data_IF_546672322822
#
_entry.id   IF_546672322822
#
_cell.length_a   1.000
_cell.length_b   1.000
_cell.length_c   1.000
_cell.angle_alpha   90.00
_cell.angle_beta   90.00
_cell.angle_gamma   90.00
#
_symmetry.space_group_name_H-M   'P 1'
#
loop_
_entity.id
_entity.type
_entity.pdbx_description
1 polymer ?
#
# COMPACT_ATOMS: atom_id res chain seq x y z
N UNK A 1 -43.61 41.61 -8.49
CA UNK A 1 -44.62 40.48 -8.10
C UNK A 1 -44.12 39.23 -8.83
N UNK A 2 -44.20 38.35 -7.92
CA UNK A 2 -44.53 37.98 -6.58
C UNK A 2 -44.11 37.54 -5.50
N UNK A 3 -42.99 37.99 -4.82
CA UNK A 3 -42.46 37.44 -3.64
C UNK A 3 -43.44 36.78 -2.66
N UNK A 4 -44.73 37.66 -2.77
CA UNK A 4 -46.01 36.08 -2.44
C UNK A 4 -46.26 35.12 -2.69
N UNK A 5 -45.89 34.88 -4.29
CA UNK A 5 -45.88 33.31 -4.52
C UNK A 5 -44.82 32.45 -4.40
N UNK A 6 -43.30 32.91 -3.92
CA UNK A 6 -42.65 32.32 -3.56
C UNK A 6 -42.61 31.95 -1.97
N UNK A 7 -43.31 33.11 -1.30
CA UNK A 7 -43.41 32.69 0.11
C UNK A 7 -44.68 31.83 0.72
N UNK A 8 -45.47 31.64 -0.42
CA UNK A 8 -46.80 30.74 -0.43
C UNK A 8 -46.30 29.21 -0.79
N UNK A 9 -45.44 28.93 -1.72
CA UNK A 9 -44.78 27.95 -2.31
C UNK A 9 -44.00 27.49 -0.84
N UNK A 10 -43.25 27.88 -0.16
CA UNK A 10 -42.62 27.55 0.85
C UNK A 10 -43.42 27.11 2.41
N UNK A 11 -44.51 27.65 2.48
CA UNK A 11 -45.92 27.19 3.46
C UNK A 11 -46.20 25.98 2.93
N UNK A 12 -46.78 25.72 1.65
CA UNK A 12 -47.13 24.32 1.44
C UNK A 12 -46.41 23.55 1.48
N UNK A 13 -44.82 23.27 0.98
CA UNK A 13 -43.87 22.34 1.70
C UNK A 13 -43.44 21.98 2.89
N UNK A 14 -44.00 22.81 3.67
CA UNK A 14 -43.51 22.93 5.68
C UNK A 14 -45.16 22.38 6.36
N UNK A 15 -46.14 22.45 5.41
CA UNK A 15 -47.39 21.91 6.35
C UNK A 15 -47.92 20.69 6.09
N UNK A 16 -47.43 19.36 5.33
CA UNK A 16 -47.06 18.16 4.86
C UNK A 16 -46.38 17.02 5.55
N UNK A 17 -46.49 17.30 6.87
CA UNK A 17 -46.72 16.08 7.63
C UNK A 17 -46.48 15.97 9.24
N UNK A 18 -47.41 16.38 10.10
CA UNK A 18 -47.77 16.21 11.23
C UNK A 18 -49.87 16.20 11.33
N UNK A 19 -50.26 15.00 11.70
CA UNK A 19 -50.17 14.18 12.54
C UNK A 19 -51.25 12.62 12.28
N UNK A 20 -51.42 11.48 12.75
CA UNK A 20 -52.10 10.73 13.19
C UNK A 20 -52.82 9.73 11.82
N UNK A 21 -52.58 8.31 11.97
CA UNK A 21 -53.06 7.44 12.67
C UNK A 21 -52.25 5.92 12.90
N UNK A 22 -53.21 5.09 13.96
CA UNK A 22 -52.60 4.01 14.04
C UNK A 22 -52.47 2.87 12.80
N UNK A 23 -51.80 1.97 13.23
CA UNK A 23 -51.27 0.53 12.24
C UNK A 23 -52.21 -0.07 11.15
N UNK A 24 -52.38 -0.58 10.48
CA UNK A 24 -51.80 -1.58 9.71
C UNK A 24 -50.91 -2.51 9.06
N UNK A 25 -50.37 -3.11 9.40
CA UNK A 25 -49.22 -3.65 9.04
C UNK A 25 -49.12 -4.12 6.93
N UNK A 26 -47.84 -3.75 6.36
CA UNK A 26 -47.82 -4.37 5.15
C UNK A 26 -46.56 -4.24 4.63
N UNK A 27 -45.37 -4.69 4.78
CA UNK A 27 -43.72 -5.14 3.95
C UNK A 27 -43.44 -4.16 3.13
N UNK A 28 -42.56 -3.30 3.99
CA UNK A 28 -41.50 -2.29 3.47
C UNK A 28 -40.31 -3.11 3.08
N UNK A 29 -39.75 -3.55 1.40
CA UNK A 29 -39.08 -3.62 1.05
C UNK A 29 -38.26 -2.59 0.67
N UNK A 30 -36.68 -2.62 1.83
CA UNK A 30 -35.92 -1.58 1.70
C UNK A 30 -34.95 -1.69 0.51
N UNK A 31 -35.23 -0.86 -0.12
CA UNK A 31 -34.21 -0.74 -1.55
C UNK A 31 -32.78 -0.66 -0.86
N UNK A 32 -31.79 -1.29 -1.00
CA UNK A 32 -30.47 -1.46 -0.60
C UNK A 32 -29.56 -0.58 -0.91
N UNK A 33 -29.54 0.73 -0.28
CA UNK A 33 -28.11 2.16 -0.51
C UNK A 33 -26.96 1.13 -0.06
N UNK A 34 -26.92 0.53 0.69
CA UNK A 34 -25.41 -0.41 1.14
C UNK A 34 -25.03 -0.63 0.36
N UNK A 35 -24.74 -1.16 -1.05
CA UNK A 35 -24.11 -1.57 -1.97
C UNK A 35 -23.14 -0.74 -2.75
N UNK A 36 -23.84 0.73 -2.44
CA UNK A 36 -22.62 1.88 -3.09
C UNK A 36 -21.78 2.27 -2.07
N UNK A 37 -22.16 2.48 -1.18
CA UNK A 37 -21.36 3.05 0.23
C UNK A 37 -20.10 2.00 0.63
N UNK A 38 -20.26 0.84 0.48
CA UNK A 38 -19.34 -0.19 0.65
C UNK A 38 -18.46 -0.45 -0.33
N UNK A 39 -18.96 -0.47 -1.75
CA UNK A 39 -18.39 -0.17 -2.87
C UNK A 39 -17.42 0.50 -3.24
N UNK A 40 -17.77 1.75 -3.14
CA UNK A 40 -17.35 3.55 -2.53
C UNK A 40 -15.63 3.34 -1.46
N UNK A 41 -15.67 2.61 -0.96
CA UNK A 41 -15.22 2.43 0.36
C UNK A 41 -13.80 1.52 0.00
N UNK A 42 -14.81 0.14 -0.34
CA UNK A 42 -13.64 -0.58 -0.91
C UNK A 42 -12.82 -0.23 -1.95
N UNK A 43 -12.95 0.54 -2.81
CA UNK A 43 -12.36 1.17 -4.16
C UNK A 43 -11.50 2.06 -3.15
N UNK A 44 -12.00 2.98 -2.42
CA UNK A 44 -10.83 4.04 -1.46
C UNK A 44 -9.70 2.83 -1.22
N UNK A 45 -10.09 2.17 -0.14
CA UNK A 45 -8.79 0.70 0.14
C UNK A 45 -8.29 0.44 -0.79
N UNK A 46 -8.68 -0.28 -2.03
CA UNK A 46 -7.99 -0.53 -2.55
C UNK A 46 -7.00 0.68 -3.72
N UNK A 47 -6.89 1.77 -4.00
CA UNK A 47 -6.44 2.54 -4.36
C UNK A 47 -5.31 2.88 -3.47
N UNK A 48 -5.50 3.51 -2.31
CA UNK A 48 -4.48 3.57 -1.23
C UNK A 48 -3.72 2.55 -0.75
N UNK A 49 -4.13 0.88 -0.79
CA UNK A 49 -2.97 -0.15 -1.30
C UNK A 49 -1.68 -0.24 -2.46
N UNK A 50 -2.34 0.28 -3.43
CA UNK A 50 -1.56 0.25 -4.95
C UNK A 50 -0.86 1.27 -4.43
N UNK A 51 -1.32 2.70 -4.04
CA UNK A 51 0.09 3.79 -4.16
C UNK A 51 0.94 3.48 -2.82
N UNK A 52 0.43 2.94 -1.95
CA UNK A 52 1.66 2.30 -1.02
C UNK A 52 2.38 1.58 -1.30
N UNK A 53 2.01 0.56 -2.32
CA UNK A 53 2.80 -0.52 -3.18
C UNK A 53 3.83 0.13 -4.18
N UNK A 54 3.19 1.21 -4.97
CA UNK A 54 3.81 1.82 -5.92
C UNK A 54 4.85 2.67 -5.12
N UNK A 55 4.33 3.63 -3.90
CA UNK A 55 5.52 4.19 -3.30
C UNK A 55 6.68 3.49 -2.98
N UNK A 56 6.48 2.13 -2.12
CA UNK A 56 7.32 1.62 -1.44
C UNK A 56 8.54 0.96 -2.75
N UNK A 57 8.02 0.54 -3.70
CA UNK A 57 9.05 -0.02 -5.08
C UNK A 57 9.52 1.36 -5.37
N UNK A 58 9.07 2.13 -5.70
CA UNK A 58 9.43 3.47 -6.26
C UNK A 58 10.63 4.29 -5.10
N UNK A 59 10.63 4.06 -4.06
CA UNK A 59 11.66 4.52 -3.01
C UNK A 59 12.59 3.13 -3.41
N UNK A 60 12.06 2.18 -2.99
CA UNK A 60 13.21 0.63 -3.32
C UNK A 60 14.18 0.92 -4.53
N UNK A 61 13.54 1.25 -5.51
CA UNK A 61 14.40 1.66 -6.63
C UNK A 61 15.49 2.66 -6.66
N UNK A 62 14.99 3.60 -6.55
CA UNK A 62 15.68 5.09 -5.84
C UNK A 62 17.24 5.05 -4.68
N UNK A 63 16.71 3.82 -3.75
CA UNK A 63 17.27 3.64 -3.25
C UNK A 63 18.87 2.52 -3.60
N UNK A 64 18.32 1.28 -4.06
CA UNK A 64 19.22 0.29 -5.30
C UNK A 64 20.28 1.71 -5.74
N UNK A 65 19.99 2.69 -6.70
CA UNK A 65 20.43 3.41 -7.35
C UNK A 65 21.22 3.92 -6.65
N UNK A 66 21.26 4.48 -5.55
CA UNK A 66 21.99 4.75 -4.72
C UNK A 66 22.67 4.50 -4.17
N UNK A 67 22.73 3.13 -3.68
CA UNK A 67 23.92 2.06 -3.04
C UNK A 67 24.70 1.66 -3.96
N UNK A 68 25.58 2.04 -4.47
CA UNK A 68 26.76 1.66 -4.88
C UNK A 68 26.26 0.28 -6.15
N UNK A 69 26.41 1.10 -6.94
CA UNK A 69 26.80 0.42 -8.29
C UNK A 69 26.61 -0.93 -9.22
N UNK A 70 26.03 -2.21 -8.33
CA UNK A 70 26.44 -3.40 -8.70
C UNK A 70 24.56 -4.40 -8.24
N UNK A 71 23.83 -3.67 -7.42
CA UNK A 71 22.72 -4.49 -7.03
C UNK A 71 21.87 -3.94 -7.99
N UNK A 72 21.48 -3.03 -9.25
CA UNK A 72 20.61 -2.47 -10.41
C UNK A 72 21.37 -2.31 -11.21
N UNK A 73 21.20 -3.37 -12.34
CA UNK A 73 21.85 -2.95 -13.27
C UNK A 73 20.97 -2.09 -14.57
N UNK A 74 21.54 -1.71 -15.59
CA UNK A 74 20.81 -0.35 -16.37
C UNK A 74 19.24 -1.08 -16.74
N UNK A 75 19.40 -2.56 -17.61
CA UNK A 75 18.61 -3.13 -18.35
C UNK A 75 17.20 -3.56 -16.90
N UNK A 76 17.93 -3.54 -15.50
CA UNK A 76 17.00 -4.05 -14.42
C UNK A 76 15.89 -2.63 -13.92
N UNK A 77 16.69 -1.45 -14.19
CA UNK A 77 16.05 -0.22 -14.47
C UNK A 77 14.94 -0.16 -15.29
N UNK A 78 15.54 -0.44 -16.62
CA UNK A 78 14.77 -0.36 -17.46
C UNK A 78 13.26 -1.06 -17.53
N UNK A 79 13.60 -2.45 -16.78
CA UNK A 79 12.43 -3.75 -16.62
C UNK A 79 11.54 -3.31 -15.95
N UNK A 80 12.40 -2.80 -14.12
CA UNK A 80 11.08 -1.94 -13.54
C UNK A 80 10.15 -0.69 -14.29
N UNK A 81 10.86 0.03 -15.04
CA UNK A 81 10.50 1.27 -15.49
C UNK A 81 9.12 0.71 -16.95
N UNK A 82 9.39 -0.27 -17.26
CA UNK A 82 8.64 -0.79 -18.66
C UNK A 82 7.18 -1.66 -18.17
N UNK A 83 7.71 -2.14 -16.94
CA UNK A 83 6.35 -3.04 -15.96
C UNK A 83 5.37 -2.20 -15.45
N UNK A 84 5.98 -1.18 -14.65
CA UNK A 84 4.99 -0.07 -14.16
C UNK A 84 4.11 1.02 -15.27
N UNK A 85 4.45 1.52 -16.18
CA UNK A 85 4.61 2.23 -17.34
C UNK A 85 3.04 1.52 -17.67
N UNK A 86 3.16 0.26 -17.95
CA UNK A 86 2.26 -0.79 -18.43
C UNK A 86 1.13 -1.15 -17.06
N UNK A 87 1.64 -1.04 -15.48
CA UNK A 87 0.46 -1.38 -14.87
C UNK A 87 0.03 -0.45 -14.25
N UNK A 88 0.30 0.78 -14.98
CA UNK A 88 -0.50 2.33 -14.24
C UNK A 88 -1.55 2.03 -15.77
N UNK A 89 -1.55 1.30 -16.62
CA UNK A 89 -2.33 1.40 -18.22
C UNK A 89 -3.85 0.51 -17.84
N UNK A 90 -3.49 -0.25 -16.95
CA UNK A 90 -4.42 -1.52 -16.83
C UNK A 90 -4.79 -1.61 -15.16
N UNK A 91 -5.93 -0.46 -14.62
CA UNK A 91 -6.15 -0.22 -13.86
C UNK A 91 -7.13 -1.30 -13.54
N UNK A 92 -7.85 -2.65 -13.58
CA UNK A 92 -8.16 -4.07 -12.54
C UNK A 92 -6.91 -4.74 -12.46
N UNK A 93 -5.70 -4.56 -12.85
CA UNK A 93 -4.82 -5.45 -12.68
C UNK A 93 -3.97 -4.56 -11.33
N UNK A 94 -4.33 -3.08 -11.64
CA UNK A 94 -3.61 -2.24 -10.53
C UNK A 94 -4.54 -3.07 -9.39
N UNK A 95 -5.86 -3.22 -9.18
CA UNK A 95 -6.87 -3.67 -8.08
C UNK A 95 -6.73 -5.27 -7.48
N UNK A 96 -6.19 -5.97 -8.87
CA UNK A 96 -5.76 -7.37 -8.68
C UNK A 96 -4.61 -7.58 -7.56
N UNK A 97 -3.52 -6.36 -7.80
CA UNK A 97 -2.25 -6.62 -6.99
C UNK A 97 -2.35 -6.01 -5.57
N UNK A 98 -3.12 -5.19 -5.58
CA UNK A 98 -3.62 -4.68 -4.59
C UNK A 98 -4.40 -5.25 -3.20
N UNK A 99 -5.09 -5.84 -3.91
CA UNK A 99 -6.04 -7.04 -2.91
C UNK A 99 -5.25 -8.01 -2.49
N UNK A 100 -3.91 -8.43 -3.26
CA UNK A 100 -2.75 -9.50 -2.97
C UNK A 100 -2.29 -9.18 -2.12
N UNK A 101 -1.84 -7.83 -2.39
CA UNK A 101 -1.08 -6.73 -1.38
C UNK A 101 -1.48 -6.52 -0.22
N UNK A 102 -2.93 -6.93 0.25
CA UNK A 102 -3.79 -6.48 1.50
C UNK A 102 -3.11 -6.91 2.98
N UNK A 103 -2.45 -8.46 2.90
CA UNK A 103 -1.69 -9.12 4.08
C UNK A 103 -0.49 -8.26 4.61
N UNK A 104 0.10 -8.00 3.44
CA UNK A 104 1.45 -6.98 4.12
C UNK A 104 0.96 -5.57 4.36
N UNK A 105 0.47 -5.28 3.64
CA UNK A 105 -0.28 -4.18 4.34
C UNK A 105 -0.59 -3.64 5.53
N UNK A 106 -1.62 -4.73 6.10
CA UNK A 106 -2.11 -4.58 7.10
C UNK A 106 -0.89 -4.88 8.02
N UNK A 107 -0.59 -5.72 7.84
CA UNK A 107 1.11 -5.99 8.59
C UNK A 107 1.62 -4.75 8.78
N UNK A 108 2.20 -4.48 7.91
CA UNK A 108 2.62 -2.79 8.08
C UNK A 108 2.15 -1.71 8.37
N UNK A 109 0.73 -1.37 8.47
CA UNK A 109 -0.07 -0.92 9.10
C UNK A 109 0.06 -1.36 10.60
N UNK A 110 -0.54 -2.05 10.65
CA UNK A 110 -0.47 -2.11 12.40
C UNK A 110 1.53 -2.11 12.54
N UNK A 111 2.23 -2.47 12.52
CA UNK A 111 3.22 -2.04 13.01
C UNK A 111 3.73 -0.62 13.08
N UNK A 112 3.30 -0.03 11.81
CA UNK A 112 3.63 1.07 12.13
C UNK A 112 2.91 1.99 12.98
N UNK A 113 1.61 1.51 13.07
CA UNK A 113 0.86 2.29 14.35
C UNK A 113 1.30 1.87 15.85
N UNK A 114 1.56 0.55 15.87
CA UNK A 114 2.73 -0.12 17.62
C UNK A 114 3.88 1.44 17.74
N UNK A 115 4.79 1.44 16.19
CA UNK A 115 5.99 1.91 16.73
C UNK A 115 6.26 3.18 15.87
N UNK A 116 5.55 3.87 14.95
CA UNK A 116 5.97 5.20 14.66
C UNK A 116 4.34 5.74 14.36
N UNK A 117 3.43 5.54 15.29
CA UNK A 117 1.92 6.56 15.05
C UNK A 117 2.04 7.96 14.61
N UNK A 118 3.02 8.42 14.82
CA UNK A 118 3.36 10.07 14.32
C UNK A 118 3.28 10.17 13.11
N UNK A 119 3.96 8.94 12.19
CA UNK A 119 4.28 8.60 10.74
C UNK A 119 2.85 8.07 9.83
N UNK A 120 2.87 8.29 8.57
CA UNK A 120 2.15 7.40 7.73
C UNK A 120 2.89 6.31 7.29
N UNK A 121 2.12 5.78 6.65
CA UNK A 121 2.63 4.32 6.31
C UNK A 121 3.69 4.54 5.42
N UNK A 122 3.84 5.40 4.18
CA UNK A 122 4.60 5.34 3.11
C UNK A 122 6.02 5.83 4.25
N UNK A 123 6.42 7.22 5.11
CA UNK A 123 6.74 7.45 5.83
C UNK A 123 7.61 6.24 6.24
N UNK A 124 6.81 5.38 7.40
CA UNK A 124 7.50 4.08 7.91
C UNK A 124 8.03 3.49 7.09
N UNK A 125 7.86 3.09 5.89
CA UNK A 125 8.48 2.10 4.91
C UNK A 125 9.75 2.82 4.14
N UNK A 126 9.62 3.91 3.87
CA UNK A 126 10.86 4.86 3.85
C UNK A 126 11.62 4.67 4.43
N UNK A 127 11.21 5.22 5.75
CA UNK A 127 12.55 5.44 6.94
C UNK A 127 13.38 3.80 6.92
N UNK A 128 12.78 3.13 6.40
CA UNK A 128 13.44 2.04 6.52
C UNK A 128 14.80 1.28 5.60
N UNK A 129 14.13 1.81 4.27
CA UNK A 129 15.30 2.28 3.61
C UNK A 129 16.16 3.10 3.79
N UNK A 130 15.99 4.03 4.64
CA UNK A 130 17.08 5.05 4.76
C UNK A 130 17.97 4.42 5.79
N UNK A 131 17.53 4.07 6.77
CA UNK A 131 18.23 3.21 7.82
C UNK A 131 19.12 2.34 6.97
N UNK A 132 18.87 1.59 6.26
CA UNK A 132 19.66 0.55 5.37
C UNK A 132 20.78 1.58 4.32
N UNK A 133 20.18 2.51 3.84
CA UNK A 133 21.13 3.30 2.94
C UNK A 133 22.26 3.81 4.07
N UNK A 134 21.80 4.40 5.18
CA UNK A 134 23.13 4.44 5.79
C UNK A 134 24.37 3.47 6.60
N UNK A 135 23.44 2.41 6.83
CA UNK A 135 24.28 1.44 7.50
C UNK A 135 24.77 0.70 5.79
N UNK A 136 25.05 0.97 4.95
CA UNK A 136 25.53 0.53 3.53
C UNK A 136 26.59 1.70 3.05
N UNK A 137 26.30 2.97 3.61
CA UNK A 137 27.17 4.19 3.12
C UNK A 137 26.95 5.42 3.81
N UNK A 138 27.81 4.98 5.51
CA UNK A 138 27.83 5.65 6.61
C UNK A 138 28.14 7.42 5.98
N UNK A 139 28.47 7.62 5.08
CA UNK A 139 29.21 9.18 4.64
C UNK A 139 28.11 9.79 4.03
N UNK A 140 26.36 9.23 3.66
CA UNK A 140 25.68 9.61 2.90
C UNK A 140 25.24 10.78 4.23
N UNK A 141 25.30 12.30 4.35
CA UNK A 141 24.78 13.10 4.91
C UNK A 141 23.21 13.52 5.05
N UNK A 142 22.51 12.30 5.08
CA UNK A 142 20.89 12.20 5.08
C UNK A 142 20.60 12.13 6.73
N UNK A 143 19.58 12.89 6.90
CA UNK A 143 19.14 12.98 8.42
C UNK A 143 18.16 11.74 8.64
N UNK A 144 18.98 10.79 9.36
CA UNK A 144 18.58 9.49 10.01
C UNK A 144 16.65 9.86 10.47
N UNK A 145 16.16 8.78 10.24
CA UNK A 145 15.14 8.82 10.98
C UNK A 145 15.70 8.17 12.33
N UNK A 146 14.46 8.88 13.93
CA UNK A 146 15.00 8.43 14.88
C UNK A 146 15.22 7.19 15.52
N UNK A 147 14.45 6.12 14.61
CA UNK A 147 14.62 4.79 14.98
C UNK A 147 15.75 4.22 14.13
N UNK A 148 16.38 4.83 13.19
CA UNK A 148 17.42 4.27 12.64
C UNK A 148 19.06 4.21 13.36
N UNK A 149 18.92 3.34 14.88
CA UNK A 149 20.05 3.26 15.77
C UNK A 149 20.60 2.18 15.53
N UNK A 150 21.67 1.72 14.85
CA UNK A 150 22.76 1.04 15.04
C UNK A 150 23.62 1.42 15.77
N UNK A 151 23.73 1.19 17.20
CA UNK A 151 24.71 1.71 17.80
C UNK A 151 26.05 1.04 17.48
N UNK A 152 26.76 1.26 17.40
CA UNK A 152 28.06 0.87 17.03
C UNK A 152 28.82 0.63 18.29
N UNK A 153 28.03 0.24 19.48
CA UNK A 153 28.36 -0.35 20.59
C UNK A 153 27.64 -1.28 21.28
N UNK A 154 27.67 -2.46 21.25
CA UNK A 154 26.80 -3.23 21.96
C UNK A 154 25.49 -2.92 22.89
N UNK A 155 24.21 -3.23 22.37
CA UNK A 155 22.84 -3.52 23.17
C UNK A 155 21.57 -2.69 22.82
N UNK A 156 21.48 -2.06 21.61
CA UNK A 156 20.33 -1.96 21.21
C UNK A 156 20.12 -2.70 19.88
N UNK A 157 19.26 -3.95 19.72
CA UNK A 157 19.05 -4.70 18.54
C UNK A 157 17.65 -4.80 18.27
N UNK A 158 16.62 -3.99 18.88
CA UNK A 158 15.63 -3.83 18.35
C UNK A 158 14.76 -3.98 16.80
N UNK A 159 15.45 -2.26 17.12
CA UNK A 159 14.66 -1.81 15.66
C UNK A 159 15.39 -1.83 14.35
N UNK A 160 16.74 -2.37 14.11
CA UNK A 160 17.02 -2.60 13.13
C UNK A 160 16.88 -3.61 12.09
N UNK A 161 16.61 -4.85 13.29
CA UNK A 161 15.91 -5.90 12.49
C UNK A 161 15.03 -5.64 11.67
N UNK A 162 13.83 -5.24 12.45
CA UNK A 162 12.37 -4.75 11.38
C UNK A 162 12.46 -3.97 10.17
N UNK A 163 13.16 -3.31 10.44
CA UNK A 163 13.54 -2.56 9.56
C UNK A 163 14.16 -2.79 8.04
N UNK A 164 15.22 -3.53 8.22
CA UNK A 164 15.70 -4.63 7.80
C UNK A 164 15.29 -5.75 6.74
N UNK A 165 14.32 -5.86 7.65
CA UNK A 165 12.81 -7.04 7.22
C UNK A 165 12.20 -6.34 6.38
N UNK A 166 11.68 -4.95 6.23
CA UNK A 166 10.57 -4.30 5.57
C UNK A 166 11.38 -3.74 4.11
N UNK A 167 13.21 -3.43 4.60
CA UNK A 167 13.80 -3.18 3.26
C UNK A 167 13.97 -4.41 2.28
N UNK A 168 14.49 -5.71 2.82
CA UNK A 168 14.99 -6.80 2.01
C UNK A 168 13.63 -7.30 1.34
N UNK A 169 12.11 -6.92 2.05
CA UNK A 169 10.91 -7.55 1.87
C UNK A 169 11.06 -6.84 0.00
N UNK A 170 10.91 -5.59 0.01
CA UNK A 170 10.48 -4.33 -1.00
C UNK A 170 11.74 -5.00 -1.96
N UNK A 171 13.06 -5.20 -1.70
CA UNK A 171 14.08 -5.68 -2.41
C UNK A 171 14.09 -6.56 -3.36
N UNK A 172 13.23 -7.59 -2.71
CA UNK A 172 13.25 -8.95 -3.53
C UNK A 172 11.77 -8.48 -4.23
N UNK A 173 10.92 -7.96 -3.73
CA UNK A 173 10.14 -7.14 -4.87
C UNK A 173 10.68 -6.74 -6.39
N UNK A 174 11.61 -5.59 -5.99
CA UNK A 174 12.37 -5.54 -7.34
C UNK A 174 13.12 -6.37 -7.63
N UNK A 175 13.25 -7.69 -6.96
CA UNK A 175 14.45 -8.80 -7.91
C UNK A 175 12.95 -9.59 -8.70
N UNK A 176 12.03 -9.50 -8.52
CA UNK A 176 10.77 -10.47 -8.75
C UNK A 176 10.53 -9.85 -10.18
N UNK A 177 10.28 -8.22 -10.19
CA UNK A 177 10.16 -7.76 -11.23
C UNK A 177 11.18 -7.44 -12.43
N UNK A 178 12.47 -7.76 -11.80
CA UNK A 178 13.66 -7.21 -12.93
C UNK A 178 14.29 -8.62 -13.56
N UNK A 179 14.36 -9.77 -12.45
CA UNK A 179 15.03 -10.88 -12.91
C UNK A 179 13.88 -11.60 -14.18
N UNK A 180 13.32 -11.58 -14.55
CA UNK A 180 12.44 -12.22 -15.72
C UNK A 180 12.96 -11.99 -16.90
N UNK A 181 13.42 -13.40 -18.04
CA UNK A 181 14.28 -12.74 -19.11
C UNK A 181 13.08 -12.13 -20.33
N UNK A 182 13.83 -11.79 -21.20
CA UNK A 182 13.32 -10.15 -22.09
C UNK A 182 12.60 -11.31 -23.25
N UNK A 183 12.89 -12.63 -23.49
CA UNK A 183 12.60 -13.28 -24.29
C UNK A 183 10.81 -13.80 -24.49
N UNK A 184 10.06 -13.22 -24.25
CA UNK A 184 8.64 -13.00 -23.90
C UNK A 184 7.49 -12.15 -24.15
N UNK A 185 7.10 -12.11 -25.24
CA UNK A 185 5.70 -10.72 -25.58
C UNK A 185 5.18 -10.83 -24.50
N UNK A 186 4.75 -11.71 -23.40
CA UNK A 186 4.02 -11.52 -21.76
C UNK A 186 4.61 -11.58 -20.93
N UNK A 187 6.13 -10.89 -20.97
CA UNK A 187 6.67 -10.50 -19.83
C UNK A 187 6.01 -9.85 -18.63
N UNK A 188 5.30 -8.63 -19.01
CA UNK A 188 4.45 -7.64 -18.05
C UNK A 188 3.06 -8.79 -17.77
N UNK A 189 2.75 -9.21 -18.15
CA UNK A 189 2.00 -10.65 -17.09
C UNK A 189 2.32 -11.58 -16.20
N UNK A 190 3.32 -12.02 -16.70
CA UNK A 190 4.46 -12.84 -15.79
C UNK A 190 4.66 -12.41 -14.96
N UNK A 191 5.29 -10.84 -14.60
CA UNK A 191 5.57 -9.95 -13.39
C UNK A 191 4.56 -9.98 -12.77
N UNK A 192 3.40 -9.92 -12.82
CA UNK A 192 2.15 -9.07 -12.67
C UNK A 192 2.06 -10.66 -11.61
N UNK A 193 1.69 -11.71 -12.47
CA UNK A 193 1.49 -13.13 -11.90
C UNK A 193 2.75 -13.46 -10.59
N UNK A 194 3.66 -12.93 -11.15
CA UNK A 194 5.04 -13.55 -9.89
C UNK A 194 4.63 -12.58 -8.76
N UNK A 195 4.42 -11.44 -8.68
CA UNK A 195 4.31 -10.27 -7.91
C UNK A 195 2.98 -10.98 -6.92
N UNK A 196 1.93 -11.28 -7.36
CA UNK A 196 0.48 -11.65 -6.82
C UNK A 196 0.92 -12.74 -6.03
N UNK A 197 2.02 -13.74 -6.87
CA UNK A 197 1.88 -14.79 -5.70
C UNK A 197 2.92 -14.34 -4.46
N UNK A 198 3.95 -13.78 -4.79
CA UNK A 198 4.86 -13.39 -3.47
C UNK A 198 4.02 -13.29 -2.43
N UNK A 199 2.73 -11.94 -2.74
CA UNK A 199 2.51 -11.41 -1.71
C UNK A 199 1.40 -12.43 -0.93
N UNK A 200 1.05 -13.61 -1.36
CA UNK A 200 -0.28 -14.35 -1.13
C UNK A 200 0.85 -15.83 -0.60
N UNK A 201 1.74 -16.46 -1.33
CA UNK A 201 2.67 -17.56 -0.65
C UNK A 201 3.18 -17.44 0.42
N UNK A 202 1.82 -17.74 1.86
CA UNK A 202 2.30 -17.75 3.06
C UNK A 202 2.81 -18.82 3.87
N UNK A 203 2.76 -20.27 3.06
CA UNK A 203 2.78 -21.37 3.22
C UNK A 203 3.93 -22.08 2.89
N UNK A 204 4.91 -20.82 2.13
CA UNK A 204 6.48 -21.35 1.32
C UNK A 204 7.00 -21.01 2.64
N UNK A 205 7.81 -21.48 3.66
CA UNK A 205 8.99 -21.05 4.38
C UNK A 205 10.10 -20.18 4.45
N UNK A 206 10.19 -19.57 2.95
CA UNK A 206 10.77 -19.48 2.26
C UNK A 206 10.52 -17.85 1.48
N UNK A 207 9.03 -17.79 1.57
CA UNK A 207 8.71 -16.85 1.22
C UNK A 207 9.17 -15.52 1.38
N UNK A 208 8.79 -14.59 0.63
CA UNK A 208 9.32 -13.19 0.66
C UNK A 208 8.13 -12.63 1.79
N UNK A 209 7.06 -12.77 2.06
CA UNK A 209 6.08 -12.39 3.31
C UNK A 209 6.44 -13.16 4.21
N UNK A 210 6.28 -14.64 3.72
CA UNK A 210 7.04 -14.83 5.53
C UNK A 210 8.44 -14.71 6.31
N UNK A 211 9.43 -14.32 5.52
CA UNK A 211 10.39 -13.66 6.21
C UNK A 211 9.67 -12.34 6.45
N UNK A 212 9.26 -11.29 6.05
CA UNK A 212 8.75 -10.17 6.56
C UNK A 212 8.02 -10.41 8.24
N UNK A 213 7.23 -11.57 8.41
CA UNK A 213 5.88 -11.38 9.03
C UNK A 213 6.71 -12.67 10.15
N UNK A 214 7.05 -13.55 9.71
CA UNK A 214 7.57 -14.52 11.02
C UNK A 214 8.40 -14.00 11.57
N UNK A 215 9.46 -13.33 10.90
CA UNK A 215 11.18 -12.95 11.94
C UNK A 215 10.45 -11.88 12.57
N UNK A 216 9.27 -11.07 12.53
CA UNK A 216 9.48 -9.81 13.42
C UNK A 216 9.63 -9.56 14.36
N UNK A 217 9.99 -8.86 14.91
CA UNK A 217 10.04 -8.73 16.40
C UNK A 217 9.34 -7.68 17.00
N UNK A 218 8.75 -8.46 18.17
CA UNK A 218 7.71 -7.26 18.97
C UNK A 218 7.74 -6.87 20.32
#
# INVERSE_FOLDING_TARGET
MNKLIILLIIILILSSCKEHSKTPKKTQNFTDNSTTHNELTKIDDTNIKFNVLHKALQNTIEYLKRTRSNELQNNQENRYNQFFEWILKHPNKQKELANSFTAVYNFLKDKQKKNANNSDLNTYINNALICQEHNSNPTLNKKLPEKCHKQYNSDSTYNTINFDLIAYFFKNMILVITTEPEINTNINEKIFNSLKAEFVNTTITDSHINGLISRWQD
#
